data_IF_296023238856
#
_entry.id   IF_296023238856
#
_cell.length_a   1.000
_cell.length_b   1.000
_cell.length_c   1.000
_cell.angle_alpha   90.00
_cell.angle_beta   90.00
_cell.angle_gamma   90.00
#
_symmetry.space_group_name_H-M   'P 1'
#
loop_
_entity.id
_entity.type
_entity.pdbx_description
1 polymer ?
#
# COMPACT_ATOMS: atom_id res chain seq x y z
N UNK A 1 28.96 9.24 -15.94
CA UNK A 1 28.36 7.96 -15.52
C UNK A 1 26.98 7.75 -14.33
N UNK A 2 26.26 8.05 -14.44
CA UNK A 2 25.34 8.45 -13.78
C UNK A 2 24.47 7.43 -13.54
N UNK A 3 24.73 6.17 -12.90
CA UNK A 3 23.73 5.13 -12.72
C UNK A 3 23.22 5.59 -10.98
N UNK A 4 22.07 5.18 -10.77
CA UNK A 4 21.28 5.29 -9.36
C UNK A 4 20.83 3.89 -9.18
N UNK A 5 21.18 3.75 -7.91
CA UNK A 5 20.63 2.10 -7.46
C UNK A 5 19.19 2.22 -6.73
N UNK A 6 18.27 1.81 -7.83
CA UNK A 6 16.96 1.84 -7.57
C UNK A 6 16.30 0.63 -7.60
N UNK A 7 15.17 0.16 -6.25
CA UNK A 7 14.45 -0.80 -6.13
C UNK A 7 12.90 -0.94 -6.73
N UNK A 8 12.58 -1.83 -7.15
CA UNK A 8 11.13 -2.27 -7.31
C UNK A 8 10.43 -1.11 -6.38
N UNK A 9 9.43 -0.57 -6.75
CA UNK A 9 8.14 -0.53 -5.66
C UNK A 9 7.10 -0.70 -6.27
N UNK A 10 6.21 -0.99 -5.17
CA UNK A 10 4.58 -1.33 -5.62
C UNK A 10 3.69 0.26 -6.20
N UNK A 11 3.58 -0.26 -7.01
CA UNK A 11 2.29 1.12 -7.74
C UNK A 11 0.87 1.04 -6.84
N UNK A 12 0.43 2.15 -6.20
CA UNK A 12 -0.74 2.38 -5.99
C UNK A 12 -1.91 2.17 -6.77
N UNK A 13 -2.52 1.80 -6.57
CA UNK A 13 -4.11 1.30 -7.73
C UNK A 13 -4.55 2.76 -8.11
N UNK A 14 -4.53 3.80 -8.78
CA UNK A 14 -4.96 5.00 -9.26
C UNK A 14 -6.16 4.73 -9.02
N UNK A 15 -6.83 5.90 -8.33
CA UNK A 15 -8.33 5.34 -8.02
C UNK A 15 -9.35 6.46 -9.23
N UNK A 16 -10.57 6.21 -9.87
CA UNK A 16 -12.05 6.63 -9.92
C UNK A 16 -12.16 7.54 -9.42
N UNK A 17 -12.88 8.93 -10.45
CA UNK A 17 -13.31 9.76 -9.18
C UNK A 17 -14.98 8.93 -8.23
N UNK A 18 -15.57 8.10 -9.08
CA UNK A 18 -16.32 7.55 -7.92
C UNK A 18 -15.93 6.79 -7.02
N UNK A 19 -14.83 6.43 -6.75
CA UNK A 19 -14.29 5.24 -6.17
C UNK A 19 -13.57 6.04 -4.53
N UNK A 20 -13.52 7.54 -5.18
CA UNK A 20 -12.88 8.45 -4.30
C UNK A 20 -13.97 9.13 -3.42
N UNK A 21 -14.75 9.52 -4.19
CA UNK A 21 -16.19 10.59 -3.53
C UNK A 21 -16.85 8.90 -2.67
N UNK A 22 -17.15 7.65 -3.05
CA UNK A 22 -17.79 6.82 -1.94
C UNK A 22 -16.62 6.58 -1.15
N UNK A 23 -15.39 6.51 -1.03
CA UNK A 23 -14.24 6.66 -0.02
C UNK A 23 -14.66 7.51 1.55
N UNK A 24 -14.84 8.97 0.45
CA UNK A 24 -15.38 10.25 1.27
C UNK A 24 -16.60 9.99 1.80
N UNK A 25 -17.73 9.40 1.56
CA UNK A 25 -18.88 9.49 1.97
C UNK A 25 -19.04 8.13 3.35
N UNK A 26 -17.96 7.24 2.71
CA UNK A 26 -17.87 6.13 3.99
C UNK A 26 -17.40 6.54 5.02
N UNK A 27 -16.20 7.62 4.78
CA UNK A 27 -15.69 8.16 5.96
C UNK A 27 -15.51 8.74 7.08
N UNK A 28 -16.67 9.92 5.88
CA UNK A 28 -17.48 10.74 7.14
C UNK A 28 -18.94 10.11 8.04
N UNK A 29 -18.94 9.39 7.67
CA UNK A 29 -20.14 8.33 8.22
C UNK A 29 -19.71 7.62 9.34
N UNK A 30 -18.77 6.76 9.22
CA UNK A 30 -17.75 5.87 10.51
C UNK A 30 -17.15 6.95 11.56
N UNK A 31 -16.59 8.13 10.91
CA UNK A 31 -16.69 8.98 11.84
C UNK A 31 -17.13 9.58 12.41
N UNK A 32 -18.57 9.94 12.31
CA UNK A 32 -19.57 10.14 13.11
C UNK A 32 -20.47 9.25 14.02
N UNK A 33 -19.97 8.20 13.33
CA UNK A 33 -20.50 7.02 14.31
C UNK A 33 -19.01 6.68 15.86
N UNK A 34 -17.89 7.25 15.42
CA UNK A 34 -17.09 7.08 16.41
C UNK A 34 -17.16 8.28 17.17
N UNK A 35 -17.60 9.65 16.38
CA UNK A 35 -17.89 10.52 17.81
C UNK A 35 -19.27 10.37 18.39
N UNK A 36 -20.43 9.43 17.98
CA UNK A 36 -21.45 9.23 18.97
C UNK A 36 -20.85 8.26 19.66
N UNK A 37 -20.80 7.64 19.86
CA UNK A 37 -19.93 6.11 20.41
C UNK A 37 -18.75 6.06 20.85
N UNK A 38 -18.13 6.51 21.68
CA UNK A 38 -16.59 6.19 22.59
C UNK A 38 -15.53 5.15 22.26
N UNK A 39 -16.65 4.24 22.46
CA UNK A 39 -16.29 2.50 22.76
C UNK A 39 -16.31 2.07 21.32
N UNK A 40 -16.89 2.58 20.48
CA UNK A 40 -17.23 1.64 19.16
C UNK A 40 -15.67 0.78 18.76
N UNK A 41 -15.01 1.07 18.75
CA UNK A 41 -13.31 0.71 18.25
C UNK A 41 -13.36 -0.58 19.69
N UNK A 42 -13.47 -0.50 20.81
CA UNK A 42 -13.63 -2.23 21.24
C UNK A 42 -14.51 -2.98 20.84
N UNK A 43 -15.56 -3.01 19.99
CA UNK A 43 -16.16 -4.20 19.88
C UNK A 43 -16.00 -4.40 17.90
N UNK A 44 -15.20 -3.48 17.47
CA UNK A 44 -14.95 -3.56 16.14
C UNK A 44 -13.79 -4.73 16.17
N UNK A 45 -13.97 -6.01 15.30
CA UNK A 45 -13.72 -7.55 14.81
C UNK A 45 -12.93 -6.82 13.86
N UNK A 46 -11.89 -7.11 13.39
CA UNK A 46 -11.24 -7.34 11.43
C UNK A 46 -9.90 -7.75 11.77
N UNK A 47 -10.06 -8.71 10.22
CA UNK A 47 -8.90 -9.43 10.16
C UNK A 47 -9.39 -9.08 8.41
N UNK A 48 -7.90 -9.75 7.91
CA UNK A 48 -7.23 -9.51 6.76
C UNK A 48 -6.25 -10.69 5.99
N UNK A 49 -5.96 -10.95 5.39
CA UNK A 49 -5.31 -12.14 4.70
C UNK A 49 -3.85 -11.53 4.20
N UNK A 50 -2.85 -11.96 5.00
CA UNK A 50 -1.66 -11.64 4.02
C UNK A 50 -0.62 -12.97 4.15
N UNK A 51 -0.12 -12.38 2.71
CA UNK A 51 0.94 -13.19 2.08
C UNK A 51 2.33 -13.65 2.41
N UNK A 52 2.40 -14.70 3.79
CA UNK A 52 4.14 -14.85 4.08
C UNK A 52 4.49 -15.97 3.50
N UNK A 53 6.26 -15.88 3.03
CA UNK A 53 6.69 -16.68 2.70
C UNK A 53 7.14 -17.63 3.83
N UNK A 54 7.51 -18.97 3.36
CA UNK A 54 7.92 -19.58 4.62
C UNK A 54 9.87 -20.20 4.01
N UNK A 55 10.14 -19.07 3.71
CA UNK A 55 11.40 -18.45 3.27
C UNK A 55 11.84 -17.45 3.60
N UNK A 56 13.36 -17.28 3.68
CA UNK A 56 13.88 -15.96 4.05
C UNK A 56 13.89 -15.57 2.26
N UNK A 57 13.33 -14.18 2.04
CA UNK A 57 13.40 -13.66 1.10
C UNK A 57 13.97 -12.42 0.86
N UNK A 58 14.94 -12.20 -0.23
CA UNK A 58 15.78 -11.14 -0.38
C UNK A 58 14.61 -9.80 0.29
N UNK A 59 15.21 -8.59 0.80
CA UNK A 59 14.59 -7.57 1.21
C UNK A 59 14.76 -6.95 0.24
N UNK A 60 13.29 -6.02 0.21
CA UNK A 60 13.67 -4.60 -0.97
C UNK A 60 15.02 -3.66 -1.06
N UNK A 61 15.94 -3.69 -0.13
CA UNK A 61 17.04 -3.33 -0.09
C UNK A 61 18.15 -4.18 -0.58
N UNK A 62 17.83 -5.14 -0.32
CA UNK A 62 19.10 -6.20 -0.74
C UNK A 62 18.68 -6.52 -2.16
N UNK A 63 17.23 -6.40 -3.06
CA UNK A 63 16.86 -6.47 -4.17
C UNK A 63 17.03 -5.18 -5.04
N UNK A 64 18.02 -4.64 -4.69
CA UNK A 64 17.99 -3.28 -5.38
C UNK A 64 19.22 -3.39 -6.78
N UNK A 65 19.09 -2.90 -7.45
CA UNK A 65 19.87 -3.10 -8.70
C UNK A 65 20.45 -1.47 -9.21
N UNK A 66 21.39 -1.16 -10.08
CA UNK A 66 22.31 -0.50 -10.32
C UNK A 66 20.93 0.29 -11.73
N UNK A 67 20.31 1.37 -12.29
CA UNK A 67 19.92 1.74 -13.65
C UNK A 67 20.38 3.13 -13.93
N UNK A 68 20.39 3.27 -15.56
CA UNK A 68 20.56 4.39 -15.92
C UNK A 68 19.05 4.58 -15.72
N UNK A 69 19.32 6.19 -15.81
CA UNK A 69 17.72 7.22 -16.10
C UNK A 69 16.76 6.86 -17.04
N UNK A 70 16.66 6.23 -18.16
CA UNK A 70 16.41 5.77 -19.02
C UNK A 70 15.64 4.65 -19.35
N UNK A 71 16.61 3.14 -18.50
CA UNK A 71 16.04 2.16 -18.67
C UNK A 71 14.54 1.75 -18.16
N UNK A 72 14.05 0.10 -18.39
CA UNK A 72 12.37 0.20 -18.22
C UNK A 72 12.76 -0.08 -17.29
N UNK A 73 11.68 0.19 -16.03
CA UNK A 73 11.45 -0.39 -15.13
C UNK A 73 11.93 -1.83 -14.95
N UNK A 74 12.47 -2.26 -13.09
CA UNK A 74 12.75 -3.71 -13.11
C UNK A 74 10.85 -3.93 -12.56
N UNK A 75 10.36 -5.06 -13.24
CA UNK A 75 9.60 -6.00 -12.39
C UNK A 75 10.05 -6.75 -11.36
N UNK A 76 9.67 -6.86 -10.49
CA UNK A 76 9.81 -7.75 -9.06
C UNK A 76 8.67 -9.14 -9.89
N UNK A 77 9.89 -10.67 -10.15
CA UNK A 77 9.11 -11.59 -10.26
C UNK A 77 8.25 -12.57 -9.11
#
# INVERSE_FOLDING_TARGET
MGMKRVAAKFVPKVLSFEQKQRRIEVAQESLNQVNNDAELFKRVITGDETWVYGYDIETKAQSSQWRHSGSPRSKKA
#
